data_IF_060400767098
#
_entry.id   IF_060400767098
#
_cell.length_a   1.000
_cell.length_b   1.000
_cell.length_c   1.000
_cell.angle_alpha   90.00
_cell.angle_beta   90.00
_cell.angle_gamma   90.00
#
_symmetry.space_group_name_H-M   'P 1'
#
loop_
_entity.id
_entity.type
_entity.pdbx_description
1 polymer ?
#
# COMPACT_ATOMS: atom_id res chain seq x y z
N UNK A 1 -6.55 -4.96 27.93
CA UNK A 1 -7.17 -6.03 26.88
C UNK A 1 -5.83 -5.78 25.66
N UNK A 2 -5.38 -6.60 24.96
CA UNK A 2 -4.86 -6.18 23.61
C UNK A 2 -5.46 -6.30 22.70
N UNK A 3 -6.30 -5.22 22.02
CA UNK A 3 -6.78 -5.72 20.67
C UNK A 3 -6.30 -6.07 20.12
N UNK A 4 -5.72 -7.20 19.34
CA UNK A 4 -5.60 -7.71 18.24
C UNK A 4 -5.70 -7.13 16.85
N UNK A 5 -4.67 -6.93 16.43
CA UNK A 5 -4.30 -5.65 15.10
C UNK A 5 -4.50 -6.62 14.07
N UNK A 6 -5.35 -6.68 13.28
CA UNK A 6 -5.60 -7.30 12.02
C UNK A 6 -4.74 -6.91 11.09
N UNK A 7 -3.81 -7.46 10.40
CA UNK A 7 -2.70 -7.18 9.32
C UNK A 7 -2.65 -8.02 8.08
N UNK A 8 -1.91 -7.29 6.91
CA UNK A 8 -1.96 -7.90 5.47
C UNK A 8 -0.63 -7.79 5.44
N UNK A 9 -0.19 -8.58 4.59
CA UNK A 9 1.26 -9.12 4.21
C UNK A 9 1.56 -7.24 3.17
N UNK A 10 2.67 -7.45 3.13
CA UNK A 10 3.37 -6.50 2.30
C UNK A 10 4.68 -7.04 1.62
N UNK A 11 4.67 -6.65 0.16
CA UNK A 11 6.01 -6.71 -0.10
C UNK A 11 7.00 -6.27 0.29
N UNK A 12 8.15 -6.93 0.82
CA UNK A 12 9.90 -6.43 1.39
C UNK A 12 10.90 -7.10 0.60
N UNK A 13 11.93 -6.82 0.37
CA UNK A 13 12.94 -6.56 -0.99
C UNK A 13 14.13 -7.82 -0.11
N UNK A 14 13.78 -7.88 1.37
CA UNK A 14 14.58 -9.03 1.63
C UNK A 14 13.92 -9.89 2.40
N UNK A 15 13.71 -10.92 1.43
CA UNK A 15 13.09 -12.06 1.61
C UNK A 15 14.19 -12.82 2.69
N UNK A 16 13.98 -12.76 3.82
CA UNK A 16 14.56 -13.60 4.77
C UNK A 16 13.19 -14.47 4.90
N UNK A 17 13.60 -15.68 4.58
CA UNK A 17 12.58 -16.84 4.09
C UNK A 17 11.39 -17.69 5.57
N UNK A 18 11.42 -16.37 6.22
CA UNK A 18 10.57 -17.09 7.53
C UNK A 18 9.28 -16.23 7.60
N UNK A 19 9.06 -14.88 7.35
CA UNK A 19 7.95 -14.30 7.55
C UNK A 19 7.91 -12.73 6.96
N UNK A 20 7.21 -12.41 5.52
CA UNK A 20 7.57 -11.30 5.02
C UNK A 20 7.38 -10.12 5.97
N UNK A 21 6.96 -8.62 5.34
CA UNK A 21 6.51 -7.75 5.98
C UNK A 21 5.10 -7.81 6.18
N UNK A 22 4.90 -7.51 7.13
CA UNK A 22 3.20 -7.12 7.65
C UNK A 22 2.72 -5.34 7.63
N UNK A 23 1.68 -5.33 7.94
CA UNK A 23 0.96 -3.87 8.11
C UNK A 23 0.03 -3.85 8.68
N UNK A 24 -1.04 -3.29 9.30
CA UNK A 24 -2.37 -2.79 10.22
C UNK A 24 -3.24 -3.37 8.59
N UNK A 25 -4.10 -3.86 8.58
CA UNK A 25 -4.79 -3.95 7.55
C UNK A 25 -5.56 -2.61 7.25
N UNK A 26 -5.82 -1.50 8.66
CA UNK A 26 -6.29 -0.23 8.75
C UNK A 26 -5.58 0.74 7.16
N UNK A 27 -3.99 0.22 7.15
CA UNK A 27 -3.11 1.06 6.46
C UNK A 27 -3.19 0.52 5.49
N UNK A 28 -2.66 -0.78 4.86
CA UNK A 28 -3.16 -1.05 3.93
C UNK A 28 -4.43 -0.87 2.64
N UNK A 29 -5.51 -0.97 3.47
CA UNK A 29 -6.79 -0.47 2.80
C UNK A 29 -6.88 1.08 2.45
N UNK A 30 -6.41 2.19 3.67
CA UNK A 30 -6.48 3.44 3.24
C UNK A 30 -5.41 3.58 2.18
N UNK A 31 -4.42 2.82 1.93
CA UNK A 31 -3.37 2.77 0.72
C UNK A 31 -4.23 2.17 -0.71
N UNK A 32 -4.98 0.95 -0.70
CA UNK A 32 -6.00 0.43 -1.58
C UNK A 32 -6.73 1.01 -1.77
N UNK A 33 -7.78 2.09 -1.14
CA UNK A 33 -8.66 3.74 -1.60
C UNK A 33 -7.85 4.42 -2.50
N UNK A 34 -6.54 4.58 -2.04
CA UNK A 34 -6.41 5.87 -3.13
C UNK A 34 -5.73 5.46 -4.59
N UNK A 35 -5.57 3.72 -4.39
CA UNK A 35 -5.27 2.74 -5.63
C UNK A 35 -6.15 2.68 -6.66
N UNK A 36 -7.19 2.37 -6.05
CA UNK A 36 -8.73 2.03 -6.31
C UNK A 36 -9.59 3.69 -7.05
N UNK A 37 -8.84 4.47 -6.61
CA UNK A 37 -9.76 5.93 -7.12
C UNK A 37 -8.26 6.22 -8.66
N UNK A 38 -7.05 6.14 -8.19
CA UNK A 38 -6.04 6.22 -9.35
C UNK A 38 -6.04 5.50 -10.66
N UNK A 39 -6.12 4.24 -10.35
CA UNK A 39 -5.84 3.01 -11.08
C UNK A 39 -7.49 2.16 -11.67
N UNK A 40 -7.71 1.42 -11.13
CA UNK A 40 -8.66 0.88 -11.21
C UNK A 40 -8.91 -0.45 -10.06
N UNK A 41 -9.96 -1.17 -9.17
CA UNK A 41 -9.90 -1.77 -8.62
C UNK A 41 -9.12 -3.63 -8.32
N UNK A 42 -8.83 -4.01 -7.53
CA UNK A 42 -7.73 -5.14 -7.65
C UNK A 42 -7.77 -6.01 -6.71
N UNK A 43 -8.82 -6.55 -6.13
CA UNK A 43 -9.21 -7.32 -4.89
C UNK A 43 -7.69 -8.05 -4.31
N UNK A 44 -7.38 -8.94 -5.61
CA UNK A 44 -6.05 -9.67 -4.96
C UNK A 44 -5.24 -9.09 -4.17
N UNK A 45 -5.28 -7.83 -4.27
CA UNK A 45 -3.76 -6.96 -3.23
C UNK A 45 -4.03 -7.17 -1.97
N UNK A 46 -5.58 -7.14 -1.32
CA UNK A 46 -5.87 -7.13 -0.07
C UNK A 46 -7.03 -8.17 0.36
N UNK A 47 -6.93 -9.43 -0.38
CA UNK A 47 -7.33 -10.55 -0.18
C UNK A 47 -6.68 -11.72 0.03
N UNK A 48 -4.89 -11.06 0.05
CA UNK A 48 -3.77 -12.12 0.06
C UNK A 48 -3.85 -13.19 -1.19
N UNK A 49 -4.05 -13.25 -1.94
CA UNK A 49 -4.29 -13.65 -3.30
C UNK A 49 -2.96 -12.95 -4.60
N UNK A 50 -2.42 -11.87 -4.31
CA UNK A 50 -1.68 -11.52 -5.12
C UNK A 50 -0.45 -11.39 -4.33
N UNK A 51 0.59 -11.75 -5.21
CA UNK A 51 2.83 -11.83 -5.06
C UNK A 51 3.09 -10.97 -3.96
N UNK A 52 2.18 -11.20 -2.20
CA UNK A 52 2.60 -10.34 -1.36
C UNK A 52 1.74 -8.86 -1.01
N UNK A 53 0.85 -8.29 -1.65
CA UNK A 53 0.18 -6.98 -1.91
C UNK A 53 1.06 -5.49 -2.02
N UNK A 54 1.03 -4.65 -1.62
CA UNK A 54 1.90 -3.46 -2.07
C UNK A 54 3.03 -3.48 -1.74
N UNK A 55 4.35 -2.51 -1.72
CA UNK A 55 5.40 -2.66 -1.73
C UNK A 55 5.09 -1.43 -0.84
N UNK A 56 6.73 -1.74 0.29
CA UNK A 56 6.85 -0.06 1.38
C UNK A 56 6.49 0.83 0.32
N UNK A 57 7.14 0.97 -0.52
CA UNK A 57 7.38 2.16 -1.28
C UNK A 57 5.66 2.64 -1.64
N UNK A 58 5.27 2.09 -2.66
CA UNK A 58 3.53 2.47 -3.07
C UNK A 58 2.68 2.70 -1.55
N UNK A 59 2.80 1.79 -0.52
CA UNK A 59 2.40 2.41 0.48
C UNK A 59 2.30 4.22 1.26
N UNK A 60 3.94 4.21 1.00
CA UNK A 60 4.20 5.75 1.05
C UNK A 60 3.48 6.62 0.22
N UNK A 61 4.13 6.10 -0.83
CA UNK A 61 2.79 6.91 -1.98
C UNK A 61 1.41 7.32 -1.86
N UNK A 62 0.80 6.09 -1.69
CA UNK A 62 -0.84 6.23 -1.51
C UNK A 62 -0.71 7.21 -0.06
N UNK A 63 -0.42 6.48 0.81
CA UNK A 63 -0.84 7.41 2.08
C UNK A 63 -0.20 8.83 1.83
N UNK A 64 0.83 9.45 1.49
CA UNK A 64 1.18 10.58 1.08
C UNK A 64 -0.40 11.49 0.32
N UNK A 65 -0.35 10.62 -0.91
CA UNK A 65 -1.62 11.32 -1.30
C UNK A 65 -2.95 11.47 -0.89
N UNK A 66 -3.35 10.69 -0.33
CA UNK A 66 -4.43 10.51 1.06
C UNK A 66 -4.32 11.52 1.83
N UNK A 67 -3.42 11.98 2.53
CA UNK A 67 -3.07 13.53 2.87
C UNK A 67 -3.75 14.32 2.25
N UNK A 68 -3.96 14.74 0.75
CA UNK A 68 -4.92 15.77 0.40
C UNK A 68 -5.90 15.18 0.25
N UNK A 69 -6.54 16.42 -0.57
CA UNK A 69 -8.53 16.57 -1.07
C UNK A 69 -7.91 15.36 -2.27
N UNK A 70 -9.35 14.64 -2.29
CA UNK A 70 -9.62 13.69 -2.89
C UNK A 70 -9.22 13.53 -5.02
N UNK A 71 -9.72 15.19 -4.81
CA UNK A 71 -9.37 15.35 -6.19
C UNK A 71 -8.16 15.29 -6.94
N UNK A 72 -7.45 15.48 -5.70
CA UNK A 72 -5.59 15.83 -6.10
C UNK A 72 -4.72 14.28 -6.39
N UNK A 73 -5.39 13.45 -5.59
CA UNK A 73 -4.83 12.00 -5.19
C UNK A 73 -4.15 11.48 -6.35
N UNK A 74 -4.31 11.26 -7.48
CA UNK A 74 -3.57 11.24 -9.01
C UNK A 74 -2.39 11.88 -9.00
N UNK A 75 -2.67 13.22 -8.96
CA UNK A 75 -1.12 14.33 -9.29
C UNK A 75 -0.33 14.34 -8.40
N UNK A 76 -0.89 13.77 -6.99
CA UNK A 76 0.07 13.80 -6.07
C UNK A 76 0.70 11.99 -5.51
N UNK A 77 -0.02 11.09 -6.14
CA UNK A 77 0.67 9.68 -6.64
C UNK A 77 2.04 10.24 -7.25
N UNK A 78 1.24 10.56 -8.66
CA UNK A 78 2.67 11.13 -9.68
C UNK A 78 3.96 11.87 -9.20
N UNK A 79 3.57 12.89 -8.25
CA UNK A 79 3.77 13.69 -7.80
C UNK A 79 5.26 12.90 -7.04
N UNK A 80 4.55 12.03 -5.86
CA UNK A 80 5.51 11.59 -5.36
C UNK A 80 6.28 10.55 -5.43
N UNK A 81 5.59 9.87 -6.81
CA UNK A 81 6.53 8.54 -7.45
C UNK A 81 7.65 9.25 -8.68
N UNK A 82 7.58 10.64 -8.62
CA UNK A 82 8.81 11.57 -9.62
C UNK A 82 10.23 10.81 -8.64
N UNK A 83 10.77 10.47 -9.22
CA UNK A 83 12.44 9.89 -9.14
C UNK A 83 12.70 9.11 -8.01
N UNK A 84 11.91 8.54 -7.74
CA UNK A 84 12.09 6.66 -7.26
C UNK A 84 13.06 5.96 -8.13
N UNK A 85 13.82 5.47 -7.39
CA UNK A 85 14.35 4.05 -8.25
C UNK A 85 14.62 2.93 -7.57
N UNK A 86 14.84 2.25 -8.02
CA UNK A 86 14.36 0.36 -7.32
C UNK A 86 13.26 0.20 -6.51
N UNK A 87 12.18 0.69 -7.22
CA UNK A 87 10.87 0.28 -6.38
C UNK A 87 10.41 -1.08 -6.39
#
# INVERSE_FOLDING_TARGET
>A
MSDEVETHPVQTHHISRYEGGRLPKTVTMAAYQVYCEVYSPQEAIVTGSCRGGFSISEIIVFLYARSFPKAEWKDRVEEASRGMKNM
#
